data_IF_419027811235
#
_entry.id   IF_419027811235
#
_cell.length_a   1.000
_cell.length_b   1.000
_cell.length_c   1.000
_cell.angle_alpha   90.00
_cell.angle_beta   90.00
_cell.angle_gamma   90.00
#
_symmetry.space_group_name_H-M   'P 1'
#
loop_
_entity.id
_entity.type
_entity.pdbx_description
1 polymer ?
#
# COMPACT_ATOMS: atom_id res chain seq x y z
N UNK A 1 -7.77 -26.96 -0.32
CA UNK A 1 -8.04 -26.22 0.84
C UNK A 1 -7.50 -26.47 2.14
N UNK A 2 -7.20 -27.33 2.78
CA UNK A 2 -6.13 -27.63 4.03
C UNK A 2 -4.65 -26.79 3.54
N UNK A 3 -4.11 -27.31 2.02
CA UNK A 3 -3.01 -26.39 2.23
C UNK A 3 -2.68 -25.00 1.82
N UNK A 4 -3.73 -24.83 1.53
CA UNK A 4 -4.22 -23.16 0.76
C UNK A 4 -3.89 -22.11 2.29
N UNK A 5 -4.58 -22.93 3.07
CA UNK A 5 -5.18 -22.50 4.42
C UNK A 5 -3.59 -22.28 5.29
N UNK A 6 -2.81 -23.64 5.21
CA UNK A 6 -1.35 -23.75 5.79
C UNK A 6 -0.79 -22.80 5.23
N UNK A 7 -0.17 -22.14 3.96
CA UNK A 7 0.71 -21.21 3.46
C UNK A 7 0.20 -20.07 3.41
N UNK A 8 -1.39 -19.17 3.50
CA UNK A 8 -1.73 -18.65 4.03
C UNK A 8 -1.26 -17.94 5.38
N UNK A 9 -1.47 -18.88 6.20
CA UNK A 9 -1.06 -18.84 7.57
C UNK A 9 0.21 -18.38 7.81
N UNK A 10 1.37 -19.24 7.11
CA UNK A 10 2.83 -19.05 7.18
C UNK A 10 2.89 -17.64 6.77
N UNK A 11 2.35 -17.13 5.38
CA UNK A 11 3.09 -16.10 5.03
C UNK A 11 2.35 -14.47 5.73
N UNK A 12 0.94 -14.87 6.62
CA UNK A 12 0.48 -13.81 7.45
C UNK A 12 1.30 -14.07 8.55
N UNK A 13 1.84 -14.72 9.35
CA UNK A 13 3.01 -14.99 10.34
C UNK A 13 3.83 -14.27 10.14
N UNK A 14 5.06 -14.16 8.68
CA UNK A 14 5.81 -13.78 8.46
C UNK A 14 5.71 -12.16 8.11
N UNK A 15 4.47 -12.05 7.48
CA UNK A 15 4.11 -10.66 7.60
C UNK A 15 4.02 -9.71 8.90
N UNK A 16 3.06 -10.82 9.82
CA UNK A 16 2.93 -9.81 10.65
C UNK A 16 4.68 -9.63 11.62
N UNK A 17 5.51 -10.33 11.79
CA UNK A 17 6.32 -10.54 12.39
C UNK A 17 7.59 -9.37 11.44
N UNK A 18 7.07 -9.25 9.90
CA UNK A 18 8.22 -8.35 9.45
C UNK A 18 7.48 -6.54 10.21
N UNK A 19 6.21 -6.48 10.01
CA UNK A 19 5.44 -5.53 10.24
C UNK A 19 5.84 -5.25 11.83
N UNK A 20 6.54 -5.87 12.39
CA UNK A 20 6.24 -5.94 13.98
C UNK A 20 7.93 -5.18 14.54
N UNK A 21 8.25 -5.82 13.32
CA UNK A 21 10.26 -5.80 13.69
C UNK A 21 10.81 -4.44 12.94
N UNK A 22 9.98 -4.23 11.42
CA UNK A 22 10.34 -2.99 10.98
C UNK A 22 9.86 -1.03 11.23
N UNK A 23 8.53 -1.38 12.07
CA UNK A 23 7.72 -0.45 12.10
C UNK A 23 7.11 0.39 11.46
N UNK A 24 5.82 0.50 11.33
CA UNK A 24 5.10 1.01 10.29
C UNK A 24 4.73 1.64 9.60
N UNK A 25 5.92 3.37 10.05
CA UNK A 25 5.57 4.16 9.03
C UNK A 25 7.35 4.29 8.47
N UNK A 26 8.09 3.76 8.73
CA UNK A 26 9.11 3.08 7.70
C UNK A 26 9.01 1.84 6.41
N UNK A 27 7.85 0.88 6.67
CA UNK A 27 7.62 0.39 6.18
C UNK A 27 6.70 0.79 5.00
N UNK A 28 5.79 1.49 5.34
CA UNK A 28 4.84 2.29 4.58
C UNK A 28 5.40 3.75 3.38
N UNK A 29 6.57 4.08 4.22
CA UNK A 29 7.54 5.05 3.08
C UNK A 29 8.42 4.10 1.71
N UNK A 30 9.42 3.15 2.47
CA UNK A 30 9.70 2.05 1.84
C UNK A 30 9.13 1.49 0.70
N UNK A 31 7.94 0.79 0.97
CA UNK A 31 7.13 0.20 -0.26
C UNK A 31 6.27 1.98 -0.67
N UNK A 32 6.06 2.68 -0.48
CA UNK A 32 5.44 3.90 -1.24
C UNK A 32 6.42 4.28 -2.34
N UNK A 33 7.68 4.42 -1.92
CA UNK A 33 8.57 5.02 -2.77
C UNK A 33 9.36 3.43 -3.67
N UNK A 34 9.53 2.55 -2.94
CA UNK A 34 9.69 1.61 -4.18
C UNK A 34 8.63 1.06 -4.90
N UNK A 35 7.05 1.47 -5.10
CA UNK A 35 6.36 1.39 -6.26
C UNK A 35 6.04 2.26 -6.58
N UNK A 36 6.53 3.62 -6.03
CA UNK A 36 6.65 4.99 -7.37
C UNK A 36 7.74 4.46 -8.29
N UNK A 37 8.69 4.03 -8.02
CA UNK A 37 10.22 3.99 -9.15
C UNK A 37 10.07 2.39 -9.75
N UNK A 38 9.04 1.61 -9.24
CA UNK A 38 8.87 0.81 -10.11
C UNK A 38 7.90 0.53 -11.20
N UNK A 39 7.17 1.53 -10.71
CA UNK A 39 5.96 1.61 -11.88
C UNK A 39 6.92 2.74 -12.48
N UNK A 40 7.64 3.78 -12.51
CA UNK A 40 8.63 4.65 -13.09
C UNK A 40 9.27 3.89 -14.22
N UNK A 41 9.98 2.81 -13.50
CA UNK A 41 10.54 2.31 -14.57
C UNK A 41 9.59 0.81 -15.33
N UNK A 42 8.29 0.47 -15.09
CA UNK A 42 7.85 -0.04 -15.59
C UNK A 42 7.38 0.21 -16.80
N UNK A 43 6.79 1.95 -17.17
CA UNK A 43 6.74 2.95 -17.43
C UNK A 43 7.69 3.26 -18.53
N UNK A 44 8.75 3.05 -18.29
CA UNK A 44 10.03 2.95 -19.41
C UNK A 44 10.47 1.90 -20.39
N UNK A 45 9.99 0.88 -19.29
CA UNK A 45 10.15 -0.32 -20.19
C UNK A 45 9.01 -0.88 -21.15
N UNK A 46 7.92 -0.10 -20.58
CA UNK A 46 7.13 0.10 -21.63
C UNK A 46 6.94 0.59 -22.95
N UNK A 47 7.39 2.02 -22.80
CA UNK A 47 7.99 3.03 -23.95
C UNK A 47 8.94 2.44 -24.64
N UNK A 48 9.61 1.77 -24.08
CA UNK A 48 10.55 0.69 -24.97
C UNK A 48 10.64 0.18 -25.76
N UNK A 49 9.47 -0.68 -25.72
CA UNK A 49 8.76 -2.24 -25.87
C UNK A 49 9.87 -2.87 -25.99
N UNK A 50 10.05 -2.99 -24.65
CA UNK A 50 11.28 -4.16 -24.15
C UNK A 50 10.54 -5.42 -24.21
N UNK A 51 11.19 -6.53 -23.82
CA UNK A 51 10.68 -7.60 -23.81
C UNK A 51 9.89 -8.12 -22.86
N UNK A 52 8.64 -8.57 -23.56
CA UNK A 52 7.58 -9.04 -22.39
C UNK A 52 7.69 -9.66 -21.00
N UNK A 53 9.05 -10.58 -21.13
CA UNK A 53 9.33 -11.09 -20.10
C UNK A 53 9.95 -10.15 -18.80
N UNK A 54 11.06 -9.36 -19.30
CA UNK A 54 11.32 -8.40 -18.79
C UNK A 54 10.17 -7.46 -18.05
N UNK A 55 9.15 -7.25 -18.83
CA UNK A 55 7.89 -6.33 -18.26
C UNK A 55 7.28 -7.06 -17.11
N UNK A 56 6.55 -8.38 -17.45
CA UNK A 56 6.20 -8.85 -16.34
C UNK A 56 7.28 -9.34 -15.07
N UNK A 57 8.42 -9.86 -15.51
CA UNK A 57 9.40 -9.96 -14.00
C UNK A 57 8.98 -8.34 -13.05
N UNK A 58 9.32 -7.22 -13.62
CA UNK A 58 9.30 -5.92 -12.89
C UNK A 58 7.73 -5.44 -12.37
N UNK A 59 6.42 -6.17 -12.85
CA UNK A 59 5.06 -6.47 -12.37
C UNK A 59 4.88 -7.07 -11.05
N UNK A 60 5.75 -8.58 -11.54
CA UNK A 60 5.64 -9.13 -9.93
C UNK A 60 6.58 -8.76 -9.12
N UNK A 61 8.08 -7.96 -9.35
CA UNK A 61 8.48 -7.48 -8.51
C UNK A 61 7.44 -6.07 -7.95
N UNK A 62 6.88 -5.18 -8.35
CA UNK A 62 5.92 -4.21 -7.87
C UNK A 62 5.08 -5.09 -6.15
N UNK A 63 4.30 -6.15 -7.62
CA UNK A 63 3.56 -7.10 -6.70
C UNK A 63 3.97 -7.48 -5.14
N UNK A 64 4.96 -7.89 -5.40
CA UNK A 64 6.28 -8.15 -4.15
C UNK A 64 6.44 -7.28 -3.65
N UNK A 65 6.61 -5.95 -3.58
CA UNK A 65 6.47 -4.73 -2.78
C UNK A 65 5.75 -4.29 -2.01
N UNK A 66 4.75 -4.27 -2.68
CA UNK A 66 3.47 -3.85 -2.47
C UNK A 66 2.57 -4.83 -1.38
N UNK A 67 2.70 -6.33 -1.78
CA UNK A 67 2.46 -7.20 -0.77
C UNK A 67 3.20 -7.60 0.83
N UNK A 68 4.17 -7.20 0.23
CA UNK A 68 5.22 -7.05 1.80
C UNK A 68 5.14 -5.98 2.53
N UNK A 69 4.36 -4.63 2.31
CA UNK A 69 4.92 -3.57 2.85
C UNK A 69 3.39 -2.93 2.63
N UNK A 70 2.91 -2.30 1.96
CA UNK A 70 1.45 -1.81 1.94
C UNK A 70 0.03 -2.75 2.36
N UNK A 71 -0.08 -3.48 1.52
CA UNK A 71 -1.02 -4.24 1.66
C UNK A 71 -1.20 -5.06 2.97
N UNK A 72 -0.14 -5.35 4.10
CA UNK A 72 -0.50 -5.84 5.59
C UNK A 72 -0.23 -4.58 6.18
N UNK A 73 0.22 -3.52 5.88
CA UNK A 73 0.44 -2.10 6.80
C UNK A 73 -0.59 -1.32 6.79
N UNK A 74 -1.31 -1.25 6.37
CA UNK A 74 -2.68 -0.53 5.95
C UNK A 74 -3.66 -0.73 6.64
N UNK A 75 -3.83 -2.17 6.98
CA UNK A 75 -4.65 -2.67 7.66
C UNK A 75 -4.32 -2.96 9.05
N UNK A 76 -2.93 -2.72 9.25
CA UNK A 76 -3.13 -3.08 10.57
C UNK A 76 -2.60 -1.67 11.31
N UNK A 77 -2.19 -0.58 10.43
CA UNK A 77 -2.71 1.05 11.02
C UNK A 77 -3.96 1.31 11.21
N UNK A 78 -4.92 0.72 10.24
CA UNK A 78 -6.62 1.55 10.58
C UNK A 78 -6.92 0.58 12.20
N UNK A 79 -6.13 -0.11 12.04
CA UNK A 79 -6.59 -1.08 13.52
C UNK A 79 -6.47 -0.66 15.00
N UNK A 80 -5.02 0.33 14.49
CA UNK A 80 -3.95 0.93 15.73
C UNK A 80 -4.44 2.56 16.06
N UNK A 81 -4.58 3.21 14.80
CA UNK A 81 -4.93 4.43 14.70
C UNK A 81 -6.47 5.24 15.57
N UNK A 82 -7.43 4.19 15.54
CA UNK A 82 -8.62 4.53 16.07
C UNK A 82 -8.91 3.98 17.27
N UNK A 83 -9.23 4.91 18.29
CA UNK A 83 -9.72 4.47 19.55
C UNK A 83 -10.67 3.46 19.61
N UNK A 84 -10.87 2.93 20.68
CA UNK A 84 -11.65 1.79 20.83
C UNK A 84 -12.90 1.79 20.78
N UNK A 85 -13.92 2.96 21.29
CA UNK A 85 -14.63 3.52 21.50
C UNK A 85 -15.28 3.71 20.00
N UNK A 86 -15.17 4.71 18.67
CA UNK A 86 -15.07 4.37 17.40
C UNK A 86 -14.73 3.60 16.10
N UNK A 87 -13.74 2.77 16.67
CA UNK A 87 -13.13 1.96 16.26
C UNK A 87 -14.08 1.00 14.95
N UNK A 88 -14.45 0.46 15.15
CA UNK A 88 -15.51 0.14 14.32
C UNK A 88 -16.25 1.15 12.86
N UNK A 89 -16.93 2.30 13.67
CA UNK A 89 -17.39 2.63 12.10
C UNK A 89 -15.98 3.55 12.00
N UNK A 90 -14.92 4.19 12.14
CA UNK A 90 -14.00 4.64 11.53
C UNK A 90 -13.50 3.54 10.58
N UNK A 91 -13.29 2.35 11.20
CA UNK A 91 -12.48 1.34 10.19
C UNK A 91 -13.76 1.08 8.98
N UNK A 92 -14.74 1.39 9.18
CA UNK A 92 -15.82 0.81 8.00
C UNK A 92 -15.59 1.98 6.93
N UNK A 93 -15.52 3.47 7.52
CA UNK A 93 -15.40 4.36 6.55
C UNK A 93 -14.20 4.37 5.86
N UNK A 94 -13.07 3.83 6.40
CA UNK A 94 -11.59 3.69 5.65
C UNK A 94 -11.71 2.62 4.79
N UNK A 95 -12.17 1.69 5.10
CA UNK A 95 -12.29 0.54 4.50
C UNK A 95 -12.91 0.93 2.92
N UNK A 96 -14.72 1.60 3.19
CA UNK A 96 -15.47 2.37 2.12
C UNK A 96 -14.30 2.65 1.21
N UNK A 97 -13.60 3.89 1.85
CA UNK A 97 -12.48 4.52 0.98
C UNK A 97 -11.76 4.05 0.57
N UNK A 98 -11.22 3.36 0.96
CA UNK A 98 -9.54 2.11 -0.11
C UNK A 98 -10.90 1.62 -1.16
N UNK A 99 -11.96 1.26 -0.76
CA UNK A 99 -12.75 0.16 -1.82
C UNK A 99 -13.34 1.41 -3.51
N UNK A 100 -13.41 2.24 -2.51
CA UNK A 100 -13.64 3.37 -3.77
C UNK A 100 -12.52 4.10 -4.66
N UNK A 101 -11.65 4.13 -3.85
CA UNK A 101 -10.03 4.53 -4.29
C UNK A 101 -9.71 3.02 -5.10
N UNK A 102 -9.72 1.99 -5.15
CA UNK A 102 -9.84 0.74 -5.83
C UNK A 102 -10.91 0.99 -6.85
N UNK A 103 -12.05 1.05 -7.17
CA UNK A 103 -13.25 1.64 -7.66
C UNK A 103 -12.61 2.35 -9.10
N UNK A 104 -11.92 3.65 -8.72
CA UNK A 104 -11.34 4.56 -9.26
C UNK A 104 -10.60 4.06 -10.32
N UNK A 105 -9.62 3.32 -9.97
CA UNK A 105 -8.50 2.69 -10.33
C UNK A 105 -8.78 1.90 -11.36
N UNK A 106 -9.29 0.81 -11.25
CA UNK A 106 -9.75 -0.46 -12.09
C UNK A 106 -10.71 0.43 -13.03
N UNK A 107 -11.42 1.66 -13.10
CA UNK A 107 -11.88 1.68 -14.33
C UNK A 107 -11.40 3.47 -14.84
N UNK A 108 -10.40 3.57 -14.15
CA UNK A 108 -9.37 4.88 -14.95
C UNK A 108 -8.15 4.07 -15.48
N UNK A 109 -8.02 2.93 -15.14
CA UNK A 109 -6.51 2.39 -15.84
C UNK A 109 -7.38 2.09 -17.37
N UNK A 110 -8.51 0.95 -17.72
CA UNK A 110 -8.38 1.26 -19.41
C UNK A 110 -8.55 2.13 -20.19
N UNK A 111 -9.48 3.45 -19.62
CA UNK A 111 -9.37 4.26 -19.84
C UNK A 111 -8.13 5.25 -20.33
N UNK A 112 -7.49 5.37 -19.56
CA UNK A 112 -5.90 6.31 -19.41
C UNK A 112 -5.35 5.13 -20.81
N UNK A 113 -5.09 4.00 -20.28
CA UNK A 113 -4.73 2.95 -21.03
C UNK A 113 -5.02 3.14 -23.02
N UNK A 114 -6.02 3.47 -22.93
CA UNK A 114 -6.58 3.73 -24.24
C UNK A 114 -5.68 4.84 -24.99
N UNK A 115 -6.05 5.80 -24.08
CA UNK A 115 -5.41 6.95 -24.54
C UNK A 115 -4.44 7.61 -24.59
N UNK A 116 -3.15 7.09 -23.71
CA UNK A 116 -2.18 7.25 -23.47
C UNK A 116 -0.88 6.24 -23.83
N UNK A 117 -2.16 5.30 -24.33
CA UNK A 117 -0.97 3.59 -24.35
C UNK A 117 -0.68 3.15 -22.99
N UNK A 118 -0.53 1.93 -22.93
CA UNK A 118 -0.13 1.03 -21.62
C UNK A 118 0.80 1.42 -20.92
N UNK A 119 1.55 2.43 -21.10
CA UNK A 119 2.80 2.99 -20.06
C UNK A 119 1.92 4.50 -19.56
N UNK A 120 1.34 5.06 -19.97
CA UNK A 120 0.35 6.07 -19.26
C UNK A 120 -0.45 5.89 -18.18
N UNK A 121 -0.82 5.35 -17.69
CA UNK A 121 -1.18 4.62 -16.67
C UNK A 121 -0.31 4.69 -15.16
N UNK A 122 0.86 3.84 -15.65
CA UNK A 122 2.12 3.15 -15.17
C UNK A 122 2.49 4.82 -14.23
N UNK A 123 3.16 5.75 -14.84
CA UNK A 123 3.55 7.48 -14.83
C UNK A 123 2.60 8.08 -13.78
N UNK A 124 0.90 7.53 -14.24
CA UNK A 124 -0.11 8.33 -13.80
C UNK A 124 0.45 7.97 -11.83
N UNK A 125 0.10 6.56 -12.09
CA UNK A 125 0.26 5.81 -10.49
C UNK A 125 1.35 6.32 -9.75
N UNK A 126 2.57 6.35 -10.96
CA UNK A 126 3.73 6.37 -9.95
C UNK A 126 3.48 7.79 -9.48
N UNK A 127 3.44 8.98 -9.77
CA UNK A 127 3.25 10.45 -9.05
C UNK A 127 1.94 10.26 -8.28
N UNK A 128 1.19 9.44 -7.76
CA UNK A 128 0.19 9.18 -6.84
C UNK A 128 0.52 8.27 -5.80
N UNK A 129 1.91 7.38 -6.09
CA UNK A 129 2.58 7.09 -5.02
C UNK A 129 3.48 7.87 -4.22
N UNK A 130 4.21 8.62 -5.35
CA UNK A 130 5.43 9.38 -5.00
C UNK A 130 4.30 10.69 -3.93
N UNK A 131 2.82 11.26 -3.81
CA UNK A 131 2.45 12.12 -3.31
C UNK A 131 1.92 11.49 -1.99
N UNK A 132 1.52 9.61 -2.10
CA UNK A 132 0.96 9.10 -1.26
C UNK A 132 2.34 8.65 -0.23
N UNK A 133 3.26 8.63 -0.68
CA UNK A 133 5.17 9.25 0.15
C UNK A 133 5.58 10.26 0.89
N UNK A 134 4.74 11.45 0.49
CA UNK A 134 4.73 12.37 0.93
C UNK A 134 3.96 12.40 1.89
N UNK A 135 2.34 12.54 2.04
CA UNK A 135 1.68 12.16 2.72
C UNK A 135 1.93 10.94 4.05
N UNK A 136 2.76 9.88 3.76
CA UNK A 136 2.71 9.46 4.73
C UNK A 136 4.03 10.03 5.33
N UNK A 137 5.04 10.60 4.86
CA UNK A 137 5.88 11.40 5.89
C UNK A 137 5.50 12.35 6.27
N UNK A 138 4.38 13.33 6.20
CA UNK A 138 4.02 14.42 7.00
C UNK A 138 3.11 14.45 7.88
N UNK A 139 1.74 13.13 7.30
CA UNK A 139 0.94 13.21 8.57
C UNK A 139 0.69 12.06 9.63
N UNK A 140 1.66 10.95 8.65
CA UNK A 140 1.68 9.30 9.59
C UNK A 140 2.62 9.66 10.59
N UNK A 141 2.14 9.71 11.63
CA UNK A 141 2.68 9.87 13.19
C UNK A 141 3.45 7.50 13.51
N UNK A 142 4.62 7.31 13.93
CA UNK A 142 4.75 6.10 13.98
C UNK A 142 4.17 5.33 15.07
N UNK A 143 3.30 4.57 15.53
CA UNK A 143 2.48 3.56 16.13
C UNK A 143 3.50 2.94 17.00
N UNK A 144 4.28 1.99 16.08
CA UNK A 144 5.35 1.05 17.32
C UNK A 144 5.58 1.79 18.40
N UNK A 145 5.12 0.54 19.61
CA UNK A 145 5.67 0.67 20.65
C UNK A 145 5.02 1.99 21.72
N UNK A 146 4.05 2.35 21.00
CA UNK A 146 2.52 3.30 21.84
C UNK A 146 1.33 2.35 22.23
N UNK A 147 1.20 2.66 23.51
CA UNK A 147 0.00 1.96 23.84
C UNK A 147 -1.56 2.47 22.76
N UNK A 148 -2.55 1.80 22.88
CA UNK A 148 -3.77 2.57 22.69
C UNK A 148 -4.12 3.54 23.15
N UNK A 149 -4.06 3.84 24.50
CA UNK A 149 -4.21 5.08 25.53
C UNK A 149 -3.66 5.90 25.15
N UNK A 150 -2.03 5.78 25.04
CA UNK A 150 -0.90 6.99 24.63
C UNK A 150 -1.45 7.35 23.21
N UNK A 151 -1.94 6.72 22.36
CA UNK A 151 -2.26 6.96 20.74
C UNK A 151 -3.67 7.48 21.18
N UNK A 152 -4.80 7.11 22.51
CA UNK A 152 -5.64 7.86 21.93
C UNK A 152 -5.64 9.37 22.27
N UNK A 153 -4.84 9.55 23.60
CA UNK A 153 -4.15 10.79 24.29
C UNK A 153 -3.51 12.00 23.18
N UNK A 154 -2.50 11.18 22.15
CA UNK A 154 -1.44 11.86 21.62
C UNK A 154 -2.48 12.66 20.54
N UNK A 155 -3.65 11.83 20.18
CA UNK A 155 -4.64 11.97 18.95
C UNK A 155 -5.94 13.08 19.49
N UNK A 156 -6.15 12.95 20.62
CA UNK A 156 -7.33 14.03 21.07
C UNK A 156 -6.91 14.81 21.88
N UNK A 157 -5.55 15.10 21.89
CA UNK A 157 -5.68 16.44 22.75
C UNK A 157 -5.43 17.59 22.16
N UNK A 158 -6.22 17.89 21.40
CA UNK A 158 -6.74 19.41 20.61
C UNK A 158 -7.94 19.28 20.94
#
# INVERSE_FOLDING_TARGET
TVAIGVVNLLFTLVAMWQVDKLGRRPLMLVGSLGLSVAYIVLALLLQGQAATLLISTFVLLAIAIYATTLAPVVWVLISEIFPNKIRGTASSVAIVALWVGYFILVFTFPILASKLGTFGPFYFYAVICFLGFWFVRYRVKETKGKTLEELEATLTGH
#
